data_IF_621933480939
#
_entry.id   IF_621933480939
#
_cell.length_a   1.000
_cell.length_b   1.000
_cell.length_c   1.000
_cell.angle_alpha   90.00
_cell.angle_beta   90.00
_cell.angle_gamma   90.00
#
_symmetry.space_group_name_H-M   'P 1'
#
loop_
_entity.id
_entity.type
_entity.pdbx_description
1 polymer ?
#
# COMPACT_ATOMS: atom_id res chain seq x y z
N UNK A 1 -21.58 -15.44 24.05
CA UNK A 1 -20.74 -16.11 22.85
C UNK A 1 -20.87 -16.13 21.63
N UNK A 2 -19.86 -15.53 21.11
CA UNK A 2 -19.90 -15.76 19.64
C UNK A 2 -18.04 -15.20 19.03
N UNK A 3 -17.18 -16.13 19.48
CA UNK A 3 -15.40 -15.77 19.21
C UNK A 3 -15.21 -16.68 18.97
N UNK A 4 -15.93 -17.70 18.52
CA UNK A 4 -15.36 -19.31 18.75
C UNK A 4 -15.11 -19.87 17.15
N UNK A 5 -15.35 -19.13 16.20
CA UNK A 5 -15.17 -19.86 15.09
C UNK A 5 -14.20 -19.31 14.04
N UNK A 6 -13.26 -18.50 14.60
CA UNK A 6 -12.12 -17.83 13.88
C UNK A 6 -10.51 -18.60 13.47
N UNK A 7 -10.55 -19.85 14.83
CA UNK A 7 -9.58 -20.58 14.94
C UNK A 7 -9.42 -22.01 13.82
N UNK A 8 -10.34 -21.94 13.17
CA UNK A 8 -10.77 -23.54 12.53
C UNK A 8 -10.01 -23.24 10.77
N UNK A 9 -9.75 -21.70 10.41
CA UNK A 9 -9.31 -20.98 9.11
C UNK A 9 -7.76 -21.06 9.27
N UNK A 10 -6.76 -21.67 10.35
CA UNK A 10 -5.31 -21.45 10.01
C UNK A 10 -4.49 -19.91 9.99
N UNK A 11 -5.94 -18.97 9.71
CA UNK A 11 -5.13 -17.60 9.88
C UNK A 11 -4.47 -16.94 10.73
N UNK A 12 -3.36 -16.49 10.91
CA UNK A 12 -2.66 -16.34 12.42
C UNK A 12 -3.28 -15.70 13.13
N UNK A 13 -3.49 -15.31 14.52
CA UNK A 13 -4.54 -14.28 15.19
C UNK A 13 -3.79 -13.36 15.16
N UNK A 14 -2.76 -12.86 14.77
CA UNK A 14 -2.20 -11.30 14.65
C UNK A 14 -3.02 -11.14 13.11
N UNK A 15 -3.02 -11.46 12.38
CA UNK A 15 -3.90 -10.80 11.40
C UNK A 15 -5.63 -10.72 11.71
N UNK A 16 -6.24 -11.65 12.54
CA UNK A 16 -7.39 -11.28 13.35
C UNK A 16 -7.51 -9.96 14.33
N UNK A 17 -6.31 -9.88 15.06
CA UNK A 17 -6.63 -8.73 16.06
C UNK A 17 -6.12 -7.52 15.04
N UNK A 18 -5.00 -7.26 13.97
CA UNK A 18 -5.31 -6.15 13.52
C UNK A 18 -6.53 -5.45 12.85
N UNK A 19 -7.66 -6.54 12.71
CA UNK A 19 -8.76 -6.16 12.00
C UNK A 19 -9.96 -5.79 13.04
N UNK A 20 -9.43 -6.15 14.39
CA UNK A 20 -10.79 -5.90 15.55
C UNK A 20 -9.95 -5.10 16.46
N UNK A 21 -8.98 -4.34 16.18
CA UNK A 21 -8.47 -3.03 17.46
C UNK A 21 -9.67 -2.10 17.29
N UNK A 22 -10.48 -1.98 18.33
CA UNK A 22 -10.97 -0.63 18.64
C UNK A 22 -10.50 0.89 18.37
N UNK A 23 -9.28 0.90 18.22
CA UNK A 23 -8.29 2.29 17.54
C UNK A 23 -8.20 2.10 16.02
N UNK A 24 -7.97 0.68 15.64
CA UNK A 24 -7.60 0.65 14.05
C UNK A 24 -9.26 0.62 13.32
N UNK A 25 -10.46 0.66 14.37
CA UNK A 25 -12.05 0.89 13.94
C UNK A 25 -12.52 2.47 13.86
N UNK A 26 -11.35 3.51 14.77
CA UNK A 26 -11.66 4.60 14.85
C UNK A 26 -11.37 5.09 14.04
N UNK A 27 -10.26 4.75 13.55
CA UNK A 27 -9.67 5.46 12.65
C UNK A 27 -9.53 5.38 11.19
N UNK A 28 -10.82 4.61 10.79
CA UNK A 28 -11.53 4.71 9.31
C UNK A 28 -12.36 5.88 9.02
N UNK A 29 -11.64 7.21 9.14
CA UNK A 29 -11.86 7.88 7.74
C UNK A 29 -12.43 7.37 6.48
N UNK A 30 -13.45 6.78 6.37
CA UNK A 30 -13.98 6.31 5.16
C UNK A 30 -13.49 7.46 4.03
N UNK A 31 -12.40 7.25 3.85
CA UNK A 31 -12.37 8.31 2.18
C UNK A 31 -12.67 8.15 1.40
N UNK A 32 -13.96 8.85 0.83
CA UNK A 32 -14.93 8.31 -0.41
C UNK A 32 -14.20 8.32 -0.92
N UNK A 33 -13.34 8.93 -1.82
CA UNK A 33 -12.16 9.10 -2.96
C UNK A 33 -11.35 7.38 -2.95
N UNK A 34 -11.08 7.07 -2.02
CA UNK A 34 -10.62 5.46 -2.45
C UNK A 34 -11.49 4.33 -2.30
N UNK A 35 -12.76 4.92 -2.44
CA UNK A 35 -13.41 3.51 -2.41
C UNK A 35 -14.14 3.03 -3.32
N UNK A 36 -13.61 3.18 -4.92
CA UNK A 36 -13.43 2.61 -6.21
C UNK A 36 -11.91 2.78 -6.53
N UNK A 37 -11.28 1.58 -6.25
CA UNK A 37 -9.92 0.95 -6.80
C UNK A 37 -10.06 1.15 -8.18
N UNK A 38 -11.09 0.58 -8.85
CA UNK A 38 -10.87 0.70 -10.60
C UNK A 38 -10.40 2.56 -11.25
N UNK A 39 -11.21 3.59 -10.13
CA UNK A 39 -11.12 4.94 -10.94
C UNK A 39 -10.01 5.35 -10.47
N UNK A 40 -8.87 5.05 -9.33
CA UNK A 40 -8.11 5.26 -8.81
C UNK A 40 -7.13 5.84 -10.24
N UNK A 41 -6.32 6.84 -10.66
CA UNK A 41 -5.47 7.22 -11.78
C UNK A 41 -4.00 6.82 -11.39
N UNK A 42 -3.38 5.84 -12.23
CA UNK A 42 -1.97 4.56 -11.70
C UNK A 42 -1.68 4.94 -13.36
N UNK A 43 -1.04 5.93 -12.88
CA UNK A 43 -0.16 6.18 -14.66
C UNK A 43 0.91 4.92 -14.87
N UNK A 44 1.06 4.32 -15.84
CA UNK A 44 1.71 3.41 -15.78
C UNK A 44 3.17 4.27 -16.29
N UNK A 45 3.05 5.46 -16.73
CA UNK A 45 4.48 5.62 -16.72
C UNK A 45 5.12 5.63 -15.41
N UNK A 46 4.44 6.65 -14.49
CA UNK A 46 4.95 6.59 -13.14
C UNK A 46 5.64 5.22 -12.59
N UNK A 47 4.74 4.12 -12.82
CA UNK A 47 4.96 2.97 -12.45
C UNK A 47 6.67 2.43 -12.68
N UNK A 48 6.45 2.76 -14.64
CA UNK A 48 7.65 2.02 -14.90
C UNK A 48 9.17 2.84 -14.46
N UNK A 49 9.09 4.51 -14.24
CA UNK A 49 10.08 5.37 -14.52
C UNK A 49 10.42 5.49 -13.21
N UNK A 50 9.38 5.24 -12.31
CA UNK A 50 10.07 5.44 -10.58
C UNK A 50 9.80 4.37 -9.61
N UNK A 51 8.93 3.28 -9.81
CA UNK A 51 9.05 2.29 -8.71
C UNK A 51 9.87 0.93 -9.51
N UNK A 52 10.25 0.93 -10.72
CA UNK A 52 10.26 -0.50 -11.99
C UNK A 52 12.05 0.27 -12.52
N UNK A 53 12.54 1.33 -12.79
CA UNK A 53 13.36 1.61 -13.09
C UNK A 53 14.87 1.96 -12.58
N UNK A 54 15.84 0.66 -12.63
CA UNK A 54 16.73 0.72 -12.29
C UNK A 54 17.76 1.56 -12.44
N UNK A 55 17.82 2.54 -14.15
CA UNK A 55 18.60 3.15 -14.62
C UNK A 55 18.33 4.67 -14.30
N UNK A 56 17.59 4.94 -13.78
CA UNK A 56 16.73 6.29 -12.81
C UNK A 56 18.06 6.60 -11.41
N UNK A 57 18.49 7.99 -11.45
CA UNK A 57 19.17 8.12 -10.28
C UNK A 57 18.30 8.20 -8.99
N UNK A 58 17.21 8.41 -8.58
CA UNK A 58 16.16 8.69 -7.76
C UNK A 58 15.03 7.03 -7.98
N UNK A 59 15.32 6.38 -8.91
CA UNK A 59 14.29 5.44 -9.21
C UNK A 59 14.93 3.48 -8.49
N UNK A 60 15.81 3.82 -8.62
CA UNK A 60 16.87 2.98 -9.11
C UNK A 60 17.05 2.27 -7.17
N UNK A 61 17.02 2.59 -6.26
CA UNK A 61 16.58 2.06 -4.82
C UNK A 61 15.57 1.57 -4.24
N UNK A 62 13.97 1.96 -5.40
CA UNK A 62 12.76 1.46 -5.58
C UNK A 62 12.83 0.17 -6.32
N UNK A 63 13.10 0.61 -7.52
CA UNK A 63 13.57 -0.82 -8.47
C UNK A 63 14.13 -2.14 -7.83
N UNK A 64 15.07 -1.31 -7.40
CA UNK A 64 15.56 -2.79 -6.55
C UNK A 64 15.07 -3.51 -5.82
N UNK A 65 14.11 -2.92 -4.55
CA UNK A 65 13.36 -3.23 -3.57
C UNK A 65 12.17 -3.81 -4.31
N UNK A 66 11.62 -3.13 -5.02
CA UNK A 66 10.18 -3.89 -5.61
C UNK A 66 10.57 -5.17 -6.79
N UNK A 67 11.48 -5.62 -7.43
CA UNK A 67 12.55 -6.73 -7.65
C UNK A 67 12.72 -8.12 -6.41
N UNK A 68 13.70 -7.01 -5.36
CA UNK A 68 13.78 -8.09 -4.25
C UNK A 68 12.70 -8.74 -3.49
N UNK A 69 12.03 -7.47 -3.37
CA UNK A 69 11.17 -8.00 -2.26
C UNK A 69 9.60 -8.47 -2.62
N UNK A 70 9.28 -7.98 -3.90
CA UNK A 70 7.91 -8.82 -4.74
C UNK A 70 8.39 -9.33 -6.31
N UNK A 71 9.49 -9.17 -6.26
CA UNK A 71 9.62 -9.24 -8.32
C UNK A 71 9.14 -8.94 -9.58
N UNK A 72 8.57 -7.58 -8.94
CA UNK A 72 8.42 -6.58 -10.10
C UNK A 72 9.46 -5.79 -10.40
N UNK A 73 9.18 -6.22 -11.76
CA UNK A 73 10.45 -5.49 -13.30
C UNK A 73 9.31 -4.71 -14.21
N UNK A 74 9.83 -3.55 -14.43
CA UNK A 74 8.90 -3.19 -15.72
C UNK A 74 8.05 -3.84 -17.29
N UNK A 75 8.27 -5.40 -16.65
CA UNK A 75 8.12 -6.28 -17.76
C UNK A 75 6.57 -6.97 -17.03
N UNK A 76 6.08 -7.00 -15.26
CA UNK A 76 5.23 -6.85 -15.02
C UNK A 76 4.25 -5.76 -14.47
N UNK A 77 4.54 -4.56 -14.98
CA UNK A 77 3.85 -3.45 -14.30
C UNK A 77 2.73 -3.54 -13.92
N UNK A 78 1.34 -3.98 -14.70
CA UNK A 78 0.45 -4.44 -14.46
C UNK A 78 -0.28 -4.83 -13.44
N UNK A 79 0.21 -5.96 -13.29
CA UNK A 79 0.79 -6.80 -11.92
C UNK A 79 0.89 -5.86 -10.82
N UNK A 80 1.85 -5.12 -10.82
CA UNK A 80 1.52 -3.99 -9.98
C UNK A 80 0.80 -3.63 -9.41
N UNK A 81 0.38 -2.56 -10.54
CA UNK A 81 -0.90 -2.05 -10.55
C UNK A 81 -2.22 -2.34 -10.12
N UNK A 82 -2.37 -3.91 -9.94
CA UNK A 82 -3.34 -4.59 -10.22
C UNK A 82 -3.30 -5.20 -8.34
N UNK A 83 -2.16 -5.01 -7.64
CA UNK A 83 -1.50 -5.44 -6.38
C UNK A 83 -1.91 -3.84 -5.93
N UNK A 84 -1.76 -2.91 -6.57
CA UNK A 84 -2.27 -1.73 -5.81
C UNK A 84 -3.87 -1.90 -5.47
N UNK A 85 -4.30 -2.09 -6.50
CA UNK A 85 -6.00 -2.25 -6.59
C UNK A 85 -6.23 -2.69 -5.65
N UNK A 86 -6.08 -3.81 -5.48
CA UNK A 86 -6.45 -5.15 -4.77
C UNK A 86 -6.52 -4.85 -2.99
N UNK A 87 -5.38 -3.79 -2.47
CA UNK A 87 -4.84 -3.92 -1.25
C UNK A 87 -5.43 -2.49 -0.61
N UNK A 88 -5.77 -1.83 -2.03
CA UNK A 88 -6.41 0.02 -1.88
C UNK A 88 -7.71 0.16 -0.25
N UNK A 89 -8.57 -1.02 -0.56
CA UNK A 89 -9.66 -1.12 0.11
C UNK A 89 -9.47 -1.18 1.88
N UNK A 90 -8.23 -2.22 1.96
CA UNK A 90 -7.66 -2.57 3.01
C UNK A 90 -6.48 -1.68 3.34
N UNK A 91 -6.29 -0.64 2.75
CA UNK A 91 -5.26 0.35 3.32
C UNK A 91 -5.42 1.18 4.41
N UNK A 92 -4.88 1.31 5.18
CA UNK A 92 -4.73 2.59 6.22
C UNK A 92 -4.13 3.93 5.57
N UNK A 93 -5.33 5.02 4.89
CA UNK A 93 -5.22 6.02 4.13
C UNK A 93 -4.68 6.85 5.40
N UNK A 94 -4.04 8.12 5.09
CA UNK A 94 -3.68 8.90 6.24
C UNK A 94 -3.87 10.21 4.99
N UNK A 95 -4.84 11.06 4.82
CA UNK A 95 -4.26 12.51 4.67
C UNK A 95 -3.23 13.38 5.47
N UNK A 96 -2.53 13.65 4.49
CA UNK A 96 -1.53 14.45 4.49
C UNK A 96 -1.93 16.16 4.36
N UNK A 97 -1.16 17.53 5.33
CA UNK A 97 -1.07 18.51 5.64
C UNK A 97 -1.09 18.92 3.39
N UNK A 98 -2.55 19.43 3.18
CA UNK A 98 -2.73 19.87 2.00
C UNK A 98 -1.00 21.02 1.65
N UNK A 99 -0.78 20.69 0.07
CA UNK A 99 -0.02 22.32 -0.40
C UNK A 99 -1.00 22.80 -1.31
N UNK A 100 -0.21 23.82 -1.86
CA UNK A 100 -1.01 24.82 -2.55
C UNK A 100 -1.55 24.35 -4.22
N UNK A 101 -2.09 22.94 -4.37
CA UNK A 101 -1.84 21.98 -5.10
C UNK A 101 -2.56 21.08 -4.69
N UNK A 102 -3.57 20.98 -3.37
CA UNK A 102 -4.45 20.18 -3.37
C UNK A 102 -4.57 19.01 -2.06
N UNK A 103 -5.04 17.92 -2.41
CA UNK A 103 -4.66 17.18 -0.69
C UNK A 103 -3.77 16.00 -1.41
N UNK A 104 -3.38 15.56 -0.28
CA UNK A 104 -2.21 14.84 -0.32
C UNK A 104 -2.41 13.20 0.23
N UNK A 105 -1.88 12.06 0.00
CA UNK A 105 -2.52 11.14 0.96
C UNK A 105 -1.42 9.76 1.04
N UNK A 106 -1.18 9.24 1.73
CA UNK A 106 -0.73 8.12 2.09
C UNK A 106 -1.47 6.67 2.06
N UNK A 107 -1.64 5.47 1.46
CA UNK A 107 -1.96 4.51 1.79
C UNK A 107 -0.68 3.68 2.55
N UNK A 108 -0.83 2.93 3.30
CA UNK A 108 -0.22 2.36 3.81
C UNK A 108 -0.93 0.86 4.43
N UNK A 109 -0.07 -0.29 3.28
CA UNK A 109 -0.40 -1.80 3.32
C UNK A 109 0.69 -3.00 3.67
N UNK A 110 0.05 -4.04 3.71
CA UNK A 110 1.37 -5.16 4.18
C UNK A 110 0.76 -5.82 2.69
N UNK A 111 2.02 -6.24 2.27
CA UNK A 111 1.86 -7.55 0.92
C UNK A 111 2.04 -8.70 1.65
N UNK A 112 1.94 -9.78 0.95
CA UNK A 112 2.80 -11.40 1.71
C UNK A 112 3.67 -11.37 0.59
N UNK A 113 5.14 -11.91 1.21
CA UNK A 113 5.99 -11.95 -0.26
C UNK A 113 6.72 -13.06 0.57
N UNK A 114 6.78 -14.33 -0.22
CA UNK A 114 7.22 -15.55 0.28
C UNK A 114 5.73 -16.02 1.37
N UNK A 115 6.25 -17.33 1.58
CA UNK A 115 4.84 -17.66 2.25
C UNK A 115 4.58 -17.07 4.11
N UNK A 116 6.10 -16.60 4.30
CA UNK A 116 6.16 -16.69 6.11
C UNK A 116 6.06 -15.09 5.96
N UNK A 117 6.79 -14.47 4.85
CA UNK A 117 7.35 -12.71 5.46
C UNK A 117 6.43 -11.75 4.81
N UNK A 118 6.09 -10.60 5.62
CA UNK A 118 5.36 -9.70 4.85
C UNK A 118 6.34 -8.34 4.42
N UNK A 119 5.80 -7.47 3.55
CA UNK A 119 6.55 -6.43 2.86
C UNK A 119 5.55 -5.19 3.27
N UNK A 120 5.77 -4.33 3.88
CA UNK A 120 5.29 -3.01 4.24
C UNK A 120 5.34 -1.93 2.50
N UNK A 121 4.19 -1.61 2.07
CA UNK A 121 4.03 -0.78 0.67
C UNK A 121 3.37 0.73 1.56
N UNK A 122 3.92 1.65 1.00
CA UNK A 122 3.45 2.82 0.96
C UNK A 122 3.70 3.56 -0.34
N UNK A 123 2.06 3.87 -0.87
CA UNK A 123 1.97 4.54 -1.89
C UNK A 123 1.54 6.05 -1.62
N UNK A 124 2.19 7.08 -2.10
CA UNK A 124 1.22 8.26 -2.13
C UNK A 124 0.58 8.95 -3.43
N UNK A 125 -0.46 10.00 -2.72
CA UNK A 125 -1.44 10.00 -3.93
C UNK A 125 -1.98 11.68 -3.58
N UNK A 126 -2.38 11.65 -4.79
CA UNK A 126 -2.96 13.46 -4.67
C UNK A 126 -4.36 13.82 -5.41
N UNK A 127 -4.55 14.60 -5.05
CA UNK A 127 -6.16 14.66 -5.38
C UNK A 127 -6.31 16.68 -5.27
N UNK A 128 -5.86 16.76 -6.66
CA UNK A 128 -6.03 18.55 -7.06
C UNK A 128 -7.41 18.69 -7.30
N UNK A 129 -7.94 20.39 -7.08
CA UNK A 129 -8.95 20.59 -6.97
C UNK A 129 -9.66 20.39 -8.03
N UNK A 130 -9.62 19.92 -9.20
CA UNK A 130 -10.32 19.09 -10.50
C UNK A 130 -10.43 17.87 -10.75
N UNK A 131 -9.10 17.34 -9.91
CA UNK A 131 -9.21 15.85 -10.03
C UNK A 131 -10.70 15.16 -9.29
N UNK A 132 -11.27 14.39 -10.06
CA UNK A 132 -12.46 13.79 -9.56
C UNK A 132 -11.90 12.06 -8.60
N UNK A 133 -10.80 11.81 -9.01
CA UNK A 133 -10.04 10.70 -8.20
C UNK A 133 -8.65 11.18 -7.61
N UNK A 134 -8.11 10.15 -6.86
CA UNK A 134 -6.89 10.71 -6.29
C UNK A 134 -5.47 9.69 -7.37
N UNK A 135 -4.74 10.22 -7.55
CA UNK A 135 -3.62 10.36 -8.76
C UNK A 135 -2.44 9.96 -7.77
N UNK A 136 -1.32 8.81 -7.85
CA UNK A 136 -0.25 8.38 -7.68
C UNK A 136 0.47 8.74 -8.10
N UNK A 137 1.22 9.50 -7.03
CA UNK A 137 2.62 9.87 -6.98
C UNK A 137 3.76 9.78 -6.86
N UNK A 138 4.08 8.46 -5.89
CA UNK A 138 5.26 7.47 -5.80
C UNK A 138 3.88 6.35 -5.23
N UNK A 139 5.19 5.20 -4.96
CA UNK A 139 5.45 3.91 -4.26
C UNK A 139 6.90 3.32 -3.79
N UNK A 140 6.68 2.87 -2.29
CA UNK A 140 7.59 2.07 -2.62
C UNK A 140 7.50 0.53 -1.40
N UNK A 141 8.30 0.12 -1.13
CA UNK A 141 7.92 -0.75 -0.35
C UNK A 141 9.51 -0.81 0.90
N UNK A 142 9.13 -1.26 2.18
CA UNK A 142 10.19 -1.98 3.02
C UNK A 142 9.81 -3.37 3.55
N UNK A 143 11.01 -3.83 3.99
CA UNK A 143 10.81 -5.09 5.11
C UNK A 143 10.17 -4.54 6.26
N UNK A 144 9.38 -5.34 6.83
CA UNK A 144 8.49 -5.10 7.68
C UNK A 144 9.69 -5.28 8.94
N UNK A 145 9.94 -4.26 9.32
CA UNK A 145 10.81 -3.82 10.68
C UNK A 145 10.53 -4.77 12.10
N UNK A 146 11.24 -6.26 11.63
CA UNK A 146 10.99 -6.89 13.08
C UNK A 146 11.61 -6.27 14.29
N UNK A 147 10.90 -5.94 14.85
CA UNK A 147 11.02 -5.12 16.30
C UNK A 147 12.30 -5.91 16.90
N UNK A 148 13.74 -5.05 17.24
CA UNK A 148 14.16 -5.22 17.89
C UNK A 148 13.60 -6.03 19.45
N UNK A 149 13.05 -6.85 19.64
CA UNK A 149 13.21 -7.53 20.68
C UNK A 149 14.24 -7.49 21.62
N UNK A 150 14.10 -6.71 22.90
CA UNK A 150 15.19 -6.62 23.82
C UNK A 150 15.53 -7.87 23.75
N UNK A 151 17.35 -8.03 23.71
CA UNK A 151 18.00 -8.77 24.42
C UNK A 151 17.94 -9.06 26.55
#
# INVERSE_FOLDING_TARGET
>A
MQGAKAWEAGRPWQDVLWNYSPTVMKSRIVIKEFQEPKKLIIPEVKLLNYCLNKEDKIGKAKAIAFEKYLGYTRENQKELDNLIRENILKAKIKERPADKYGRTFSAEFYVSFLEKNKIFMVTGWKLGADDKFPRLTSAYVKPEKRGKNED
#
